data_IF_878699842080
#
_entry.id   IF_878699842080
#
_cell.length_a   1.000
_cell.length_b   1.000
_cell.length_c   1.000
_cell.angle_alpha   90.00
_cell.angle_beta   90.00
_cell.angle_gamma   90.00
#
_symmetry.space_group_name_H-M   'P 1'
#
loop_
_entity.id
_entity.type
_entity.pdbx_description
1 polymer ?
#
# COMPACT_ATOMS: atom_id res chain seq x y z
N UNK A 1 39.08 -8.85 23.50
CA UNK A 1 38.51 -10.01 22.54
C UNK A 1 37.60 -11.11 22.92
N UNK A 2 36.33 -10.50 23.24
CA UNK A 2 35.51 -11.46 23.88
C UNK A 2 35.26 -12.61 23.53
N UNK A 3 35.52 -13.52 23.96
CA UNK A 3 35.42 -14.94 23.55
C UNK A 3 33.82 -15.71 24.20
N UNK A 4 33.50 -15.63 23.28
CA UNK A 4 31.76 -15.82 23.48
C UNK A 4 31.39 -16.95 23.78
N UNK A 5 30.86 -17.86 24.72
CA UNK A 5 30.33 -19.27 24.69
C UNK A 5 29.13 -19.42 23.67
N UNK A 6 29.36 -20.87 23.07
CA UNK A 6 27.93 -20.98 21.75
C UNK A 6 26.45 -20.49 22.64
N UNK A 7 26.24 -20.75 23.56
CA UNK A 7 25.07 -20.25 24.18
C UNK A 7 24.84 -19.02 24.62
N UNK A 8 26.13 -18.34 24.63
CA UNK A 8 25.54 -16.59 24.10
C UNK A 8 25.51 -16.14 23.10
N UNK A 9 25.74 -16.95 22.00
CA UNK A 9 26.19 -16.85 21.06
C UNK A 9 24.91 -16.85 20.41
N UNK A 10 24.29 -18.44 20.85
CA UNK A 10 22.93 -18.75 20.53
C UNK A 10 21.79 -17.29 20.65
N UNK A 11 21.69 -17.18 21.73
CA UNK A 11 21.06 -15.90 22.79
C UNK A 11 21.58 -14.49 21.75
N UNK A 12 22.25 -13.76 21.47
CA UNK A 12 22.44 -12.70 20.34
C UNK A 12 22.12 -13.04 19.29
N UNK A 13 22.35 -14.62 18.23
CA UNK A 13 22.22 -14.54 17.22
C UNK A 13 19.76 -13.96 17.15
N UNK A 14 19.47 -14.87 18.44
CA UNK A 14 18.00 -15.14 18.69
C UNK A 14 17.64 -13.71 18.82
N UNK A 15 18.07 -12.91 19.62
CA UNK A 15 17.99 -11.25 19.51
C UNK A 15 17.68 -10.84 18.48
N UNK A 16 18.68 -10.37 17.52
CA UNK A 16 18.72 -10.14 16.61
C UNK A 16 17.76 -10.29 15.43
N UNK A 17 17.61 -11.53 15.40
CA UNK A 17 16.78 -12.15 14.46
C UNK A 17 14.79 -11.64 15.29
N UNK A 18 14.54 -11.39 16.20
CA UNK A 18 13.56 -11.00 16.71
C UNK A 18 13.28 -9.24 16.28
N UNK A 19 14.62 -8.84 16.59
CA UNK A 19 14.45 -7.34 15.94
C UNK A 19 14.47 -6.62 14.54
N UNK A 20 14.82 -8.00 14.05
CA UNK A 20 14.44 -7.76 12.23
C UNK A 20 12.78 -7.98 11.90
N UNK A 21 12.26 -8.59 12.51
CA UNK A 21 10.95 -9.03 12.45
C UNK A 21 9.90 -7.63 11.74
N UNK A 22 9.91 -6.76 12.57
CA UNK A 22 8.99 -5.66 12.42
C UNK A 22 9.64 -4.57 10.98
N UNK A 23 10.91 -5.11 10.74
CA UNK A 23 11.01 -3.82 9.63
C UNK A 23 10.51 -4.35 8.13
N UNK A 24 10.30 -6.05 7.75
CA UNK A 24 9.47 -6.53 7.32
C UNK A 24 8.73 -5.48 6.54
N UNK A 25 7.98 -5.97 7.33
CA UNK A 25 5.99 -5.55 7.45
C UNK A 25 6.24 -4.36 7.62
N UNK A 26 6.65 -3.24 7.59
CA UNK A 26 6.79 -1.48 7.09
C UNK A 26 7.27 -1.61 5.76
N UNK A 27 8.16 -2.38 5.02
CA UNK A 27 9.15 -2.24 4.11
C UNK A 27 7.89 -2.46 2.63
N UNK A 28 7.30 -3.82 2.70
CA UNK A 28 5.79 -4.22 1.88
C UNK A 28 4.63 -3.07 1.73
N UNK A 29 4.53 -1.87 2.72
CA UNK A 29 3.30 -0.86 3.19
C UNK A 29 3.64 0.15 2.18
N UNK A 30 5.19 0.37 1.90
CA UNK A 30 5.67 1.54 0.98
C UNK A 30 5.86 1.32 -0.15
N UNK A 31 5.82 0.30 -0.90
CA UNK A 31 5.56 0.11 -2.41
C UNK A 31 4.25 0.70 -3.03
N UNK A 32 4.81 1.81 -4.04
CA UNK A 32 3.78 2.05 -4.58
C UNK A 32 3.49 1.35 -5.71
N UNK A 33 2.18 1.07 -5.91
CA UNK A 33 1.45 0.10 -6.63
C UNK A 33 0.07 0.85 -7.68
N UNK A 34 0.03 0.68 -8.64
CA UNK A 34 -0.87 1.12 -9.79
C UNK A 34 -2.13 0.35 -9.42
N UNK A 35 -3.45 1.43 -9.19
CA UNK A 35 -4.74 0.86 -9.00
C UNK A 35 -5.83 1.86 -9.36
N UNK A 36 -7.05 0.46 -10.25
CA UNK A 36 -8.19 1.99 -10.86
C UNK A 36 -8.92 1.87 -9.21
N UNK A 37 -9.47 3.03 -9.01
CA UNK A 37 -10.58 3.15 -8.38
C UNK A 37 -11.88 3.65 -8.45
N UNK A 38 -13.12 3.03 -8.37
CA UNK A 38 -14.21 2.85 -9.05
C UNK A 38 -15.18 3.63 -7.33
N UNK A 39 -15.99 4.71 -8.07
CA UNK A 39 -16.41 5.31 -7.20
C UNK A 39 -18.39 5.23 -7.33
N UNK A 40 -18.97 5.38 -6.54
CA UNK A 40 -20.21 5.03 -6.33
C UNK A 40 -21.09 6.05 -7.33
N UNK A 41 -20.99 7.73 -7.01
CA UNK A 41 -21.53 8.82 -7.93
C UNK A 41 -20.09 9.29 -8.56
N UNK A 42 -21.03 10.16 -9.42
CA UNK A 42 -20.09 10.95 -10.65
C UNK A 42 -18.75 11.22 -10.24
N UNK A 43 -17.90 11.44 -10.54
CA UNK A 43 -16.39 12.24 -9.48
C UNK A 43 -16.95 13.19 -9.29
N UNK A 44 -16.49 13.46 -8.39
CA UNK A 44 -16.42 14.79 -7.90
C UNK A 44 -14.99 15.32 -7.08
N UNK A 45 -14.70 16.84 -6.69
CA UNK A 45 -13.32 17.29 -6.28
C UNK A 45 -12.80 16.55 -4.56
N UNK A 46 -14.03 16.55 -3.89
CA UNK A 46 -13.89 15.22 -2.63
C UNK A 46 -13.46 14.35 -2.80
N UNK A 47 -13.57 13.08 -3.93
CA UNK A 47 -13.14 12.25 -4.58
C UNK A 47 -11.42 12.32 -4.71
N UNK A 48 -10.86 13.41 -5.16
CA UNK A 48 -10.09 13.50 -5.99
C UNK A 48 -9.09 14.06 -4.54
N UNK A 49 -9.50 14.62 -3.62
CA UNK A 49 -9.12 14.96 -2.43
C UNK A 49 -8.80 13.78 -1.65
N UNK A 50 -9.53 12.86 -1.35
CA UNK A 50 -9.68 11.50 -0.75
C UNK A 50 -8.56 10.65 -1.10
N UNK A 51 -8.30 10.79 -2.55
CA UNK A 51 -6.89 9.88 -2.64
C UNK A 51 -6.00 10.84 -2.44
N UNK A 52 -5.89 12.17 -2.57
CA UNK A 52 -4.28 12.70 -2.27
C UNK A 52 -4.12 12.96 -1.14
N UNK A 53 -5.41 12.92 0.06
CA UNK A 53 -4.65 12.95 1.16
C UNK A 53 -3.88 12.05 1.83
N UNK A 54 -4.33 10.56 1.10
CA UNK A 54 -3.76 9.48 1.51
C UNK A 54 -2.52 9.43 0.48
N UNK A 55 -2.11 10.20 -0.29
CA UNK A 55 -0.42 10.28 -1.27
C UNK A 55 -0.48 9.68 -2.30
N UNK A 56 -2.05 9.87 -2.62
CA UNK A 56 -2.31 9.29 -4.34
C UNK A 56 -1.78 9.96 -5.24
N UNK A 57 -1.51 9.37 -6.18
CA UNK A 57 -1.53 10.44 -7.85
C UNK A 57 -1.73 9.66 -8.99
N UNK A 58 -2.91 11.00 -8.98
CA UNK A 58 -3.66 10.39 -10.01
C UNK A 58 -3.13 10.81 -11.37
N UNK A 59 -3.17 9.45 -11.92
CA UNK A 59 -2.29 9.45 -13.62
C UNK A 59 -2.98 9.33 -15.07
N UNK A 60 -4.61 8.84 -14.53
CA UNK A 60 -5.72 8.56 -15.52
C UNK A 60 -7.11 9.39 -14.96
N UNK A 61 -7.95 9.98 -15.17
CA UNK A 61 -9.58 10.18 -15.20
C UNK A 61 -10.12 9.31 -16.08
N UNK A 62 -11.19 8.03 -15.99
CA UNK A 62 -11.98 7.58 -17.22
C UNK A 62 -13.79 8.26 -17.06
N UNK A 63 -13.58 8.40 -18.12
CA UNK A 63 -14.97 8.89 -18.78
C UNK A 63 -16.08 8.30 -19.17
N UNK A 64 -15.72 6.74 -19.04
CA UNK A 64 -16.78 5.95 -19.21
C UNK A 64 -17.15 5.19 -18.43
N UNK A 65 -16.55 5.54 -17.05
CA UNK A 65 -17.01 4.95 -15.42
C UNK A 65 -16.81 5.67 -14.68
N UNK A 66 -17.23 5.64 -13.57
CA UNK A 66 -17.05 7.10 -12.47
C UNK A 66 -15.68 6.43 -11.54
N UNK A 67 -14.61 6.86 -12.64
CA UNK A 67 -12.98 5.57 -11.36
C UNK A 67 -12.05 6.86 -12.56
N UNK A 68 -10.61 6.64 -11.73
CA UNK A 68 -9.77 7.23 -11.83
C UNK A 68 -9.01 5.86 -11.60
N UNK A 69 -7.07 6.11 -12.18
CA UNK A 69 -6.22 5.29 -12.02
C UNK A 69 -5.17 6.55 -11.25
N UNK A 70 -4.82 5.61 -10.26
CA UNK A 70 -3.52 6.59 -9.19
C UNK A 70 -2.39 5.60 -8.78
N UNK A 71 -1.40 5.98 -8.57
CA UNK A 71 -0.60 5.20 -7.79
C UNK A 71 -0.35 5.91 -6.54
N UNK A 72 -0.60 4.64 -5.93
CA UNK A 72 -0.66 4.59 -4.25
C UNK A 72 -0.25 3.51 -3.33
N UNK A 73 0.44 3.99 -2.09
CA UNK A 73 1.16 3.01 -1.48
C UNK A 73 0.02 1.60 -0.90
N UNK A 74 0.53 0.59 -0.90
CA UNK A 74 -0.21 -0.47 -0.58
C UNK A 74 -0.69 -0.66 0.83
N UNK A 75 -0.06 0.30 1.80
CA UNK A 75 -0.63 0.59 3.20
C UNK A 75 -1.68 1.51 3.27
N UNK A 76 -2.07 1.63 1.93
CA UNK A 76 -3.25 2.82 1.52
C UNK A 76 -4.53 2.45 1.13
N UNK A 77 -4.35 1.35 0.41
CA UNK A 77 -5.49 0.61 -0.51
C UNK A 77 -6.36 0.69 0.57
N UNK A 78 -6.11 -0.12 1.83
CA UNK A 78 -7.59 -0.39 2.33
C UNK A 78 -8.03 0.63 3.28
N UNK A 79 -7.33 2.13 3.47
CA UNK A 79 -8.13 3.41 3.31
C UNK A 79 -9.35 3.77 2.75
N UNK A 80 -8.79 3.76 1.09
CA UNK A 80 -9.40 3.96 0.11
C UNK A 80 -10.59 3.03 0.36
N UNK A 81 -10.26 1.61 0.53
CA UNK A 81 -11.38 0.39 0.54
C UNK A 81 -12.53 0.60 1.64
N UNK A 82 -12.25 1.73 2.48
CA UNK A 82 -13.30 1.87 3.19
C UNK A 82 -14.02 3.06 3.23
N UNK A 83 -14.07 3.69 2.26
CA UNK A 83 -14.58 5.19 2.35
C UNK A 83 -16.03 4.89 2.02
N UNK A 84 -17.27 5.32 2.00
CA UNK A 84 -18.60 4.84 1.69
C UNK A 84 -18.74 5.45 0.01
N UNK A 85 -18.13 6.43 -0.68
CA UNK A 85 -18.19 6.53 -1.90
C UNK A 85 -17.44 6.06 -2.52
N UNK A 86 -16.67 5.08 -2.31
CA UNK A 86 -16.13 4.29 -2.95
C UNK A 86 -16.32 2.62 -3.30
N UNK A 87 -16.63 2.08 -4.54
CA UNK A 87 -16.95 0.57 -5.19
C UNK A 87 -15.67 -0.51 -4.80
N UNK A 88 -15.03 -0.20 -5.47
CA UNK A 88 -13.69 -0.84 -5.53
C UNK A 88 -12.36 -0.10 -5.83
N UNK A 89 -11.50 -0.67 -5.63
CA UNK A 89 -9.91 -0.50 -5.93
C UNK A 89 -9.70 -1.61 -5.93
N UNK A 90 -9.12 -1.94 -7.51
CA UNK A 90 -8.31 -3.06 -7.78
C UNK A 90 -7.09 -2.27 -8.65
N UNK A 91 -6.57 -3.22 -8.24
CA UNK A 91 -4.82 -3.08 -8.68
C UNK A 91 -5.00 -3.28 -10.08
N UNK A 92 -3.56 -2.40 -11.02
CA UNK A 92 -3.73 -2.69 -12.13
C UNK A 92 -2.75 -4.14 -12.52
N UNK A 93 -3.57 -5.09 -13.23
CA UNK A 93 -2.43 -6.64 -13.78
C UNK A 93 -2.89 -6.08 -14.87
N UNK A 94 -0.65 -6.36 -15.16
CA UNK A 94 -0.51 -7.10 -16.38
C UNK A 94 -1.39 -8.15 -17.12
N UNK A 95 -1.86 -7.94 -18.45
CA UNK A 95 -3.10 -8.63 -18.99
C UNK A 95 -1.83 -9.37 -20.32
N UNK A 96 -1.20 -10.77 -20.31
CA UNK A 96 -0.80 -11.38 -21.28
C UNK A 96 -1.70 -12.35 -22.31
N UNK A 97 -0.93 -11.73 -23.26
CA UNK A 97 -2.16 -11.60 -24.41
C UNK A 97 -1.57 -13.18 -24.95
#
# INVERSE_FOLDING_TARGET
MIVLRNKELAFSILVILVLTIPTLAAYGQNQKVHVVILFKEKLSDKNINLVRLDGGEIKRYYHIINGISVDIEQGKINSLKNDPSVISVDPDLEVKA
#
